data_IF_703333737248
#
_entry.id   IF_703333737248
#
_cell.length_a   1.000
_cell.length_b   1.000
_cell.length_c   1.000
_cell.angle_alpha   90.00
_cell.angle_beta   90.00
_cell.angle_gamma   90.00
#
_symmetry.space_group_name_H-M   'P 1'
#
loop_
_entity.id
_entity.type
_entity.pdbx_description
1 polymer ?
#
# COMPACT_ATOMS: atom_id res chain seq x y z
N UNK A 1 11.05 -18.41 24.52
CA UNK A 1 10.99 -17.87 23.18
C UNK A 1 10.94 -16.36 23.38
N UNK A 2 12.03 -15.78 22.98
CA UNK A 2 12.37 -14.35 23.16
C UNK A 2 11.71 -13.58 22.18
N UNK A 3 10.33 -12.80 22.87
CA UNK A 3 9.37 -12.20 22.35
C UNK A 3 10.32 -10.84 21.90
N UNK A 4 10.38 -10.88 20.19
CA UNK A 4 11.36 -9.87 19.38
C UNK A 4 10.07 -9.11 19.35
N UNK A 5 9.95 -7.97 20.35
CA UNK A 5 9.04 -6.54 20.21
C UNK A 5 9.14 -5.96 19.11
N UNK A 6 8.10 -5.88 18.57
CA UNK A 6 8.30 -5.06 17.11
C UNK A 6 8.27 -3.28 17.61
N UNK A 7 9.28 -2.57 17.28
CA UNK A 7 9.05 -0.97 17.44
C UNK A 7 7.39 0.01 16.85
N UNK A 8 7.34 1.05 17.74
CA UNK A 8 6.19 1.43 17.20
C UNK A 8 6.38 2.07 16.32
N UNK A 9 7.52 2.27 15.96
CA UNK A 9 7.57 2.97 14.06
C UNK A 9 7.44 2.10 13.21
N UNK A 10 8.23 1.06 13.19
CA UNK A 10 7.61 -0.49 12.25
C UNK A 10 5.64 -0.42 12.09
N UNK A 11 5.62 -0.62 13.66
CA UNK A 11 4.06 -0.75 13.22
C UNK A 11 3.29 0.51 13.43
N UNK A 12 3.43 1.61 13.29
CA UNK A 12 2.84 2.81 12.51
C UNK A 12 2.93 2.82 10.77
N UNK A 13 4.25 2.75 10.43
CA UNK A 13 4.66 2.69 8.75
C UNK A 13 3.87 1.49 8.28
N UNK A 14 3.50 0.31 9.25
CA UNK A 14 2.39 -0.46 8.71
C UNK A 14 0.84 -0.05 8.80
N UNK A 15 0.53 0.45 9.57
CA UNK A 15 -0.60 0.69 9.53
C UNK A 15 -0.81 1.96 8.83
N UNK A 16 0.07 2.86 8.51
CA UNK A 16 0.59 3.76 6.89
C UNK A 16 -0.14 2.87 6.15
N UNK A 17 0.83 1.86 5.37
CA UNK A 17 0.57 0.87 4.43
C UNK A 17 -0.86 0.50 4.31
N UNK A 18 -1.40 0.37 5.29
CA UNK A 18 -2.87 -0.58 5.41
C UNK A 18 -4.00 0.79 5.65
N UNK A 19 -3.54 1.96 5.75
CA UNK A 19 -4.50 3.15 5.47
C UNK A 19 -4.57 3.37 4.21
N UNK A 20 -3.31 3.11 3.35
CA UNK A 20 -3.49 3.94 2.04
C UNK A 20 -4.71 2.80 0.75
N UNK A 21 -4.53 1.27 1.27
CA UNK A 21 -5.11 0.58 0.68
C UNK A 21 -6.40 0.59 1.15
N UNK A 22 -6.55 1.07 2.47
CA UNK A 22 -8.68 1.17 3.07
C UNK A 22 -8.77 2.68 2.32
N UNK A 23 -7.80 3.55 2.41
CA UNK A 23 -7.92 5.25 1.47
C UNK A 23 -8.72 4.28 -0.16
N UNK A 24 -8.02 3.72 -1.04
CA UNK A 24 -8.09 3.54 -2.29
C UNK A 24 -9.01 2.75 -2.54
N UNK A 25 -9.83 1.83 -1.39
CA UNK A 25 -10.66 0.56 -1.65
C UNK A 25 -12.09 1.84 -1.09
N UNK A 26 -12.24 2.77 -0.25
CA UNK A 26 -13.09 3.61 -0.11
C UNK A 26 -13.15 4.71 -1.13
N UNK A 27 -12.21 5.07 -1.84
CA UNK A 27 -11.81 6.17 -3.43
C UNK A 27 -13.17 5.12 -4.22
N UNK A 28 -12.77 3.70 -4.10
CA UNK A 28 -14.39 2.89 -4.93
C UNK A 28 -15.43 3.06 -4.48
N UNK A 29 -15.57 3.26 -3.74
CA UNK A 29 -17.03 3.44 -2.59
C UNK A 29 -17.72 5.14 -2.97
N UNK A 30 -16.93 5.59 -2.83
CA UNK A 30 -17.53 7.00 -3.15
C UNK A 30 -17.12 7.96 -4.83
N UNK A 31 -16.42 7.41 -5.28
CA UNK A 31 -16.20 7.81 -6.76
C UNK A 31 -17.75 7.11 -7.83
N UNK A 32 -18.03 5.86 -7.43
CA UNK A 32 -19.24 5.25 -7.69
C UNK A 32 -20.68 6.10 -7.70
N UNK A 33 -20.68 6.61 -6.55
CA UNK A 33 -21.91 6.98 -5.95
C UNK A 33 -22.19 8.90 -6.38
N UNK A 34 -20.80 9.26 -6.29
CA UNK A 34 -20.79 10.93 -6.89
C UNK A 34 -20.79 11.34 -8.14
N UNK A 35 -20.13 10.25 -8.99
CA UNK A 35 -19.99 10.02 -10.86
C UNK A 35 -21.42 9.70 -10.85
N UNK A 36 -22.40 8.99 -10.72
CA UNK A 36 -22.68 7.86 -11.37
C UNK A 36 -22.90 7.37 -12.77
N UNK A 37 -21.38 6.83 -12.79
CA UNK A 37 -20.94 6.15 -14.09
C UNK A 37 -20.73 4.91 -13.63
N UNK A 38 -21.14 3.55 -14.54
CA UNK A 38 -20.80 2.33 -14.83
C UNK A 38 -19.43 2.60 -14.11
N UNK A 39 -18.38 1.76 -13.03
CA UNK A 39 -17.21 1.89 -13.36
C UNK A 39 -17.09 0.44 -13.96
N UNK A 40 -16.31 0.57 -15.28
CA UNK A 40 -16.19 -1.19 -15.24
C UNK A 40 -14.67 -1.35 -14.90
N UNK A 41 -14.21 -2.25 -14.49
CA UNK A 41 -13.43 -3.16 -14.00
C UNK A 41 -12.98 -2.93 -12.26
N UNK A 42 -14.12 -2.27 -11.63
CA UNK A 42 -13.54 -2.20 -10.23
C UNK A 42 -12.99 -3.16 -9.59
N UNK A 43 -13.15 -3.82 -9.55
CA UNK A 43 -12.46 -5.58 -9.21
C UNK A 43 -11.06 -5.27 -9.22
N UNK A 44 -10.52 -4.68 -10.58
CA UNK A 44 -9.02 -4.71 -10.73
C UNK A 44 -8.57 -3.61 -9.13
N UNK A 45 -9.05 -2.60 -8.93
CA UNK A 45 -8.24 -1.76 -7.65
C UNK A 45 -8.60 -2.73 -6.81
N UNK A 46 -9.72 -3.32 -6.37
CA UNK A 46 -10.36 -4.28 -4.97
C UNK A 46 -9.02 -5.50 -5.18
N UNK A 47 -8.82 -6.34 -6.11
CA UNK A 47 -7.46 -6.92 -6.16
C UNK A 47 -6.47 -6.25 -5.35
N UNK A 48 -6.07 -5.30 -6.37
CA UNK A 48 -4.93 -4.62 -6.06
C UNK A 48 -4.70 -4.18 -4.59
N UNK A 49 -5.65 -3.80 -4.25
CA UNK A 49 -5.54 -3.19 -2.68
C UNK A 49 -5.77 -4.45 -1.72
N UNK A 50 -6.16 -5.37 -1.92
CA UNK A 50 -6.40 -6.63 -1.25
C UNK A 50 -5.00 -7.09 -1.42
N UNK A 51 -3.99 -6.95 -2.71
CA UNK A 51 -2.55 -7.55 -2.44
C UNK A 51 -1.73 -7.09 -1.53
N UNK A 52 -1.60 -5.86 -1.62
CA UNK A 52 -1.21 -4.48 -1.12
C UNK A 52 -1.34 -4.40 0.15
N UNK A 53 -2.25 -4.96 0.85
CA UNK A 53 -2.60 -5.45 2.57
C UNK A 53 -2.22 -6.65 2.50
N UNK A 54 -2.14 -7.89 1.90
CA UNK A 54 -1.57 -9.00 2.03
C UNK A 54 0.20 -8.98 2.29
N UNK A 55 0.95 -8.13 1.57
CA UNK A 55 1.91 -7.67 1.31
C UNK A 55 2.61 -6.67 2.57
N UNK A 56 1.52 -5.64 2.82
CA UNK A 56 1.73 -5.22 3.91
C UNK A 56 2.32 -6.09 5.35
N UNK A 57 1.24 -7.03 5.60
CA UNK A 57 0.81 -7.93 6.40
C UNK A 57 2.28 -8.88 6.40
N UNK A 58 2.88 -9.31 5.39
CA UNK A 58 4.10 -10.08 5.30
C UNK A 58 5.35 -8.99 5.77
N UNK A 59 5.36 -7.95 5.21
CA UNK A 59 6.26 -7.07 5.88
C UNK A 59 5.67 -6.96 7.43
N UNK A 60 4.94 -6.97 8.47
CA UNK A 60 4.65 -7.05 9.81
C UNK A 60 5.21 -8.35 10.14
N UNK A 61 5.31 -9.39 9.22
CA UNK A 61 6.00 -10.40 9.89
C UNK A 61 7.62 -10.75 9.87
N UNK A 62 8.20 -9.16 9.32
CA UNK A 62 9.83 -8.76 9.64
C UNK A 62 10.04 -9.41 8.54
N UNK A 63 9.68 -10.41 7.11
CA UNK A 63 10.31 -10.16 5.83
C UNK A 63 10.87 -9.37 5.11
N UNK A 64 12.31 -9.05 5.01
CA UNK A 64 12.97 -8.10 4.43
C UNK A 64 12.50 -7.89 3.01
N UNK A 65 11.99 -8.98 2.17
CA UNK A 65 12.35 -8.88 0.56
C UNK A 65 10.54 -8.49 0.34
N UNK A 66 9.75 -8.70 0.96
CA UNK A 66 8.24 -7.69 1.02
C UNK A 66 8.28 -6.72 1.20
N UNK A 67 9.43 -5.83 1.90
CA UNK A 67 9.42 -4.35 1.55
C UNK A 67 9.27 -4.13 0.06
N UNK A 68 10.55 -4.78 -0.66
CA UNK A 68 10.74 -4.41 -1.82
C UNK A 68 9.63 -4.85 -2.87
N UNK A 69 8.72 -6.12 -2.74
CA UNK A 69 7.74 -6.41 -3.73
C UNK A 69 6.60 -5.32 -3.12
N UNK A 70 6.76 -4.50 -2.39
CA UNK A 70 5.52 -3.89 -2.07
C UNK A 70 5.65 -2.95 -3.11
N UNK A 71 7.23 -2.06 -2.67
CA UNK A 71 7.60 -0.86 -3.59
C UNK A 71 6.75 -1.40 -5.46
N UNK A 72 7.77 -2.36 -5.42
CA UNK A 72 7.52 -3.03 -7.25
C UNK A 72 6.02 -3.23 -7.64
N UNK A 73 4.86 -4.03 -6.38
CA UNK A 73 3.37 -3.57 -7.16
C UNK A 73 3.03 -2.37 -7.06
N UNK A 74 3.40 -1.56 -5.93
CA UNK A 74 3.01 -0.47 -5.73
C UNK A 74 3.27 0.77 -7.40
N UNK A 75 4.17 0.34 -7.60
CA UNK A 75 5.10 1.67 -8.64
C UNK A 75 3.80 0.81 -10.17
N UNK A 76 4.03 -0.45 -10.08
CA UNK A 76 3.14 -1.32 -11.02
C UNK A 76 1.23 -0.82 -11.03
N UNK A 77 0.53 -0.60 -9.87
CA UNK A 77 -0.35 -0.57 -9.65
C UNK A 77 -0.33 0.84 -9.85
N UNK A 78 0.20 2.08 -9.22
CA UNK A 78 0.28 3.46 -9.26
C UNK A 78 0.42 3.68 -10.66
N UNK A 79 1.73 3.11 -11.51
CA UNK A 79 1.53 3.65 -12.94
C UNK A 79 0.38 3.28 -13.74
N UNK A 80 -0.37 2.11 -13.46
CA UNK A 80 -1.43 1.34 -14.34
C UNK A 80 -2.91 2.41 -14.08
N UNK A 81 -3.22 2.61 -12.80
CA UNK A 81 -3.77 3.55 -12.43
C UNK A 81 -3.82 5.06 -12.68
N UNK A 82 -2.67 5.69 -12.82
CA UNK A 82 -2.56 6.90 -13.52
C UNK A 82 -2.63 7.32 -14.87
N UNK A 83 -2.00 5.97 -16.17
CA UNK A 83 -1.82 6.17 -17.36
C UNK A 83 -2.53 5.05 -17.85
N UNK A 84 -2.87 4.23 -17.08
CA UNK A 84 -3.50 3.25 -18.65
C UNK A 84 -5.15 3.15 -18.21
N UNK A 85 -5.32 3.09 -17.17
CA UNK A 85 -6.76 2.76 -16.44
C UNK A 85 -7.62 3.96 -17.17
N UNK A 86 -7.21 5.38 -16.97
CA UNK A 86 -8.11 6.30 -17.39
C UNK A 86 -8.44 6.62 -18.95
N UNK A 87 -7.25 6.37 -19.90
CA UNK A 87 -7.39 6.00 -21.23
C UNK A 87 -7.99 5.24 -21.44
N UNK A 88 -8.01 4.22 -20.95
CA UNK A 88 -8.76 2.69 -21.79
C UNK A 88 -9.65 1.72 -21.04
N UNK A 89 -10.04 2.29 -20.19
CA UNK A 89 -11.21 2.10 -18.89
C UNK A 89 -12.41 3.11 -18.45
N UNK A 90 -12.12 4.33 -18.86
CA UNK A 90 -12.68 5.36 -18.12
C UNK A 90 -12.62 5.32 -17.03
N UNK A 91 -11.67 5.07 -16.13
CA UNK A 91 -12.09 4.93 -14.64
C UNK A 91 -12.20 6.19 -13.87
N UNK A 92 -13.02 6.59 -13.43
CA UNK A 92 -12.35 8.02 -12.58
C UNK A 92 -11.15 8.10 -11.61
N UNK A 93 -10.51 8.93 -11.78
CA UNK A 93 -9.28 8.95 -11.02
C UNK A 93 -9.74 10.12 -10.06
N UNK A 94 -8.89 9.87 -9.11
CA UNK A 94 -9.44 11.08 -7.79
C UNK A 94 -8.34 11.53 -7.49
N UNK A 95 -7.22 12.39 -8.42
CA UNK A 95 -6.01 12.79 -8.66
C UNK A 95 -5.28 12.74 -7.33
N UNK A 96 -6.20 13.92 -6.25
CA UNK A 96 -6.04 14.60 -4.82
C UNK A 96 -6.01 13.33 -4.16
N UNK A 97 -6.56 12.11 -3.94
CA UNK A 97 -6.67 11.05 -3.25
C UNK A 97 -5.42 10.13 -3.56
N UNK A 98 -5.11 9.96 -4.93
CA UNK A 98 -4.05 9.03 -5.11
C UNK A 98 -2.74 9.76 -5.02
N UNK A 99 -2.13 11.16 -4.72
CA UNK A 99 -1.32 11.98 -4.15
C UNK A 99 -1.28 12.25 -2.96
N UNK A 100 -2.03 11.90 -2.57
CA UNK A 100 -2.00 11.40 -0.42
C UNK A 100 -1.44 10.12 -0.43
N UNK A 101 -2.25 9.36 -0.82
CA UNK A 101 -1.52 7.31 -1.31
C UNK A 101 -0.41 7.46 -1.66
N UNK A 102 0.24 8.06 -1.99
CA UNK A 102 1.77 7.89 -2.35
C UNK A 102 2.58 8.56 -1.79
N UNK A 103 2.18 9.58 -0.91
CA UNK A 103 3.17 10.21 -0.02
C UNK A 103 3.02 9.62 1.31
N UNK A 104 1.75 8.88 1.54
CA UNK A 104 1.93 8.29 2.65
C UNK A 104 2.65 6.52 2.81
N UNK A 105 2.74 6.01 1.28
CA UNK A 105 3.16 4.85 1.30
C UNK A 105 4.79 5.64 1.43
N UNK A 106 4.94 6.57 0.61
CA UNK A 106 6.70 6.92 0.57
C UNK A 106 7.52 7.29 2.33
N UNK A 107 5.95 8.35 3.08
CA UNK A 107 6.98 8.50 4.47
C UNK A 107 6.85 7.23 5.23
N UNK A 108 5.61 5.82 4.74
CA UNK A 108 5.85 4.40 5.73
C UNK A 108 7.17 4.19 5.21
N UNK A 109 7.71 3.70 3.77
CA UNK A 109 8.78 3.04 3.71
C UNK A 109 9.95 4.12 3.91
N UNK A 110 10.02 5.36 4.11
CA UNK A 110 11.13 6.66 4.78
C UNK A 110 11.29 5.44 6.06
N UNK A 111 10.39 5.89 6.90
CA UNK A 111 10.19 5.20 8.62
C UNK A 111 10.55 3.20 8.34
N UNK A 112 10.23 2.21 7.16
CA UNK A 112 10.66 1.04 7.20
C UNK A 112 12.47 1.33 7.15
N UNK A 113 12.80 1.96 6.31
CA UNK A 113 13.95 1.99 5.79
C UNK A 113 15.21 3.13 6.94
N UNK A 114 14.42 3.78 8.48
CA UNK A 114 15.20 3.89 9.40
C UNK A 114 16.24 3.00 9.84
N UNK A 115 17.65 2.72 10.46
CA UNK A 115 18.19 2.19 10.69
C UNK A 115 17.93 1.33 12.44
N UNK A 116 16.87 1.95 13.05
CA UNK A 116 15.84 1.03 14.15
C UNK A 116 15.36 0.24 13.72
N UNK A 117 14.78 0.27 12.47
CA UNK A 117 13.72 -0.50 11.48
C UNK A 117 14.36 -1.45 10.99
N UNK A 118 15.74 -1.52 10.30
CA UNK A 118 16.24 -1.93 9.77
C UNK A 118 16.94 -2.89 10.47
N UNK A 119 17.34 -2.90 12.04
CA UNK A 119 17.84 -3.76 12.59
C UNK A 119 16.58 -5.00 13.47
N UNK A 120 15.67 -4.25 13.32
CA UNK A 120 14.60 -4.90 14.03
C UNK A 120 14.27 -6.58 12.54
N UNK A 121 14.18 -6.03 11.56
CA UNK A 121 13.98 -6.81 10.66
C UNK A 121 15.04 -8.26 10.04
N UNK A 122 16.53 -7.48 10.64
CA UNK A 122 17.52 -8.05 10.78
C UNK A 122 17.84 -9.16 11.75
N UNK A 123 17.23 -8.71 12.77
CA UNK A 123 16.96 -9.36 13.90
C UNK A 123 15.77 -10.65 13.68
N UNK A 124 15.30 -10.53 13.32
CA UNK A 124 13.94 -11.08 12.83
C UNK A 124 14.37 -12.38 12.05
N UNK A 125 15.08 -11.81 10.85
CA UNK A 125 15.57 -13.00 10.10
C UNK A 125 16.91 -14.02 9.99
N UNK A 126 17.50 -13.86 11.38
CA UNK A 126 18.24 -14.15 11.76
C UNK A 126 18.01 -15.38 13.04
N UNK A 127 17.06 -15.31 13.40
CA UNK A 127 16.10 -16.71 14.14
C UNK A 127 15.30 -17.28 13.68
#
# INVERSE_FOLDING_TARGET
MNKVIRPKRVYAAIWMLYGVSILGLLDLMTSSTLVMVPMEHVWLDVVAYIVLIAVAFVISLGVKAAKWIYIILAIIWYAFLIFYLPEHASHPLNFWLVFIEIILIIAAFYILYQPKAVRWFNKTQSV
#
